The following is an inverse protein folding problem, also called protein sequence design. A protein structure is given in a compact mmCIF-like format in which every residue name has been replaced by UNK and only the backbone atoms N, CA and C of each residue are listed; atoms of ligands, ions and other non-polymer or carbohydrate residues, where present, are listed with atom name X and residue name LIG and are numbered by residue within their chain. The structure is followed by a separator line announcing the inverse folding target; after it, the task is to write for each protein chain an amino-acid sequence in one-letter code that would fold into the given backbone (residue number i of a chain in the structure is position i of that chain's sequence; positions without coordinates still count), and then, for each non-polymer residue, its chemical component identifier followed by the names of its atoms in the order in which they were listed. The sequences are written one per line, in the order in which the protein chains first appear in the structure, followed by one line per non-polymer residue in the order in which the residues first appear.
data_IF_485203283425
#
_entry.id   IF_485203283425
#
_cell.length_a   1.000
_cell.length_b   1.000
_cell.length_c   1.000
_cell.angle_alpha   90.00
_cell.angle_beta   90.00
_cell.angle_gamma   90.00
#
_symmetry.space_group_name_H-M   'P 1'
#
loop_
_entity.id
_entity.type
_entity.pdbx_description
1 polymer ?
#
# COMPACT_ATOMS: atom_id res chain seq x y z
N UNK A 1 -26.20 -11.61 -27.94
CA UNK A 1 -25.58 -12.34 -27.11
C UNK A 1 -23.81 -11.87 -26.76
N UNK A 2 -23.92 -10.54 -26.41
CA UNK A 2 -22.29 -9.88 -26.81
C UNK A 2 -21.37 -10.24 -26.04
N UNK A 3 -20.28 -11.01 -26.90
CA UNK A 3 -19.08 -10.97 -26.45
C UNK A 3 -18.48 -9.88 -25.83
N UNK A 4 -18.34 -9.84 -24.42
CA UNK A 4 -17.37 -8.75 -23.90
C UNK A 4 -15.69 -9.24 -23.70
N UNK A 5 -14.93 -8.17 -24.76
CA UNK A 5 -13.65 -8.81 -24.53
C UNK A 5 -12.92 -8.62 -23.39
N UNK A 6 -11.99 -9.62 -22.59
CA UNK A 6 -11.78 -9.53 -21.69
C UNK A 6 -10.51 -8.48 -21.18
N UNK A 7 -10.83 -7.42 -20.48
CA UNK A 7 -9.89 -6.53 -20.07
C UNK A 7 -8.34 -6.97 -20.25
N UNK A 8 -7.25 -6.12 -20.51
CA UNK A 8 -6.34 -6.45 -20.52
C UNK A 8 -5.67 -6.40 -19.15
N UNK A 9 -5.20 -7.72 -19.06
CA UNK A 9 -4.04 -7.89 -17.38
C UNK A 9 -3.81 -6.75 -17.18
N UNK A 10 -3.29 -5.98 -16.15
CA UNK A 10 -3.34 -5.18 -15.50
C UNK A 10 -1.49 -5.41 -15.36
N UNK A 11 -1.27 -4.83 -15.94
CA UNK A 11 0.52 -4.65 -16.24
C UNK A 11 0.95 -4.78 -14.84
N UNK A 12 1.77 -6.31 -14.00
CA UNK A 12 1.79 -6.66 -12.78
C UNK A 12 2.32 -5.60 -12.05
N UNK A 13 1.90 -5.29 -10.40
CA UNK A 13 2.86 -4.08 -9.81
C UNK A 13 4.02 -4.26 -9.67
N UNK A 14 5.04 -3.67 -9.71
CA UNK A 14 6.78 -3.81 -9.92
C UNK A 14 6.69 -4.37 -8.90
N UNK A 15 7.54 -5.43 -8.83
CA UNK A 15 7.59 -7.46 -8.39
C UNK A 15 8.10 -5.94 -7.09
N UNK A 16 7.52 -6.93 -5.52
CA UNK A 16 8.29 -6.55 -4.76
C UNK A 16 9.80 -6.78 -4.43
N UNK A 17 10.79 -6.43 -3.69
CA UNK A 17 11.84 -7.50 -3.30
C UNK A 17 11.34 -8.69 -2.69
N UNK A 18 11.82 -9.62 -3.57
CA UNK A 18 11.53 -11.15 -3.46
C UNK A 18 12.76 -11.37 -2.15
N UNK A 19 12.64 -10.57 -1.09
CA UNK A 19 14.05 -11.39 0.18
C UNK A 19 13.64 -12.17 1.04
N UNK A 20 14.21 -13.63 1.15
CA UNK A 20 14.35 -14.38 1.72
C UNK A 20 13.88 -14.06 3.33
N UNK A 21 13.11 -14.58 4.02
CA UNK A 21 11.94 -13.91 4.78
C UNK A 21 10.91 -14.41 4.66
N UNK A 22 9.94 -14.93 5.62
CA UNK A 22 8.56 -15.42 6.03
C UNK A 22 7.22 -15.06 4.89
N UNK A 23 6.74 -15.79 4.47
CA UNK A 23 5.99 -16.16 2.87
C UNK A 23 5.08 -15.19 3.12
N UNK A 24 4.70 -14.57 1.87
CA UNK A 24 3.78 -13.17 2.25
C UNK A 24 2.42 -13.85 2.94
N UNK A 25 1.97 -15.15 2.70
CA UNK A 25 1.01 -16.00 3.27
C UNK A 25 0.94 -15.91 4.74
N UNK A 26 1.85 -16.19 5.16
CA UNK A 26 2.28 -16.49 6.92
C UNK A 26 2.07 -14.67 7.41
N UNK A 27 2.86 -13.89 6.88
CA UNK A 27 2.96 -12.27 6.88
C UNK A 27 1.30 -11.77 6.66
N UNK A 28 0.93 -12.29 5.90
CA UNK A 28 -0.84 -11.97 5.71
C UNK A 28 -1.69 -12.84 7.12
N UNK A 29 -1.39 -13.70 7.35
CA UNK A 29 -2.27 -14.76 8.66
C UNK A 29 -1.83 -13.68 9.56
N UNK A 30 -0.45 -13.95 10.07
CA UNK A 30 -0.37 -13.48 11.19
C UNK A 30 -0.45 -11.49 11.32
N UNK A 31 -0.69 -10.95 10.41
CA UNK A 31 -1.56 -9.34 9.93
C UNK A 31 -2.74 -9.71 10.53
N UNK A 32 -3.29 -10.62 10.00
CA UNK A 32 -4.95 -10.52 10.13
C UNK A 32 -5.33 -10.77 11.61
N UNK A 33 -4.43 -11.98 11.86
CA UNK A 33 -4.48 -12.17 13.21
C UNK A 33 -3.85 -11.35 14.21
N UNK A 34 -3.64 -9.93 13.76
CA UNK A 34 -3.14 -8.77 15.01
C UNK A 34 -1.81 -9.32 15.47
N UNK A 35 -1.08 -9.96 14.97
CA UNK A 35 0.63 -10.38 15.87
C UNK A 35 1.33 -8.75 15.02
N UNK A 36 1.56 -8.21 16.35
CA UNK A 36 2.26 -7.06 15.78
C UNK A 36 4.08 -7.35 14.87
N UNK A 37 4.33 -8.40 15.49
CA UNK A 37 5.89 -9.11 14.72
C UNK A 37 5.67 -8.93 13.56
N UNK A 38 4.25 -9.69 12.72
CA UNK A 38 3.81 -9.91 11.20
C UNK A 38 3.96 -8.47 11.07
N UNK A 39 3.48 -7.29 11.72
CA UNK A 39 3.37 -5.61 11.48
C UNK A 39 4.43 -5.32 11.36
N UNK A 40 5.18 -5.66 11.83
CA UNK A 40 6.67 -4.99 11.98
C UNK A 40 7.88 -5.81 10.92
N UNK A 41 7.32 -7.13 10.53
CA UNK A 41 8.31 -7.30 9.23
C UNK A 41 7.27 -6.95 7.97
N UNK A 42 6.01 -6.62 7.85
CA UNK A 42 5.70 -5.70 6.81
C UNK A 42 6.23 -4.70 6.87
N UNK A 43 6.25 -3.68 7.90
CA UNK A 43 6.91 -2.47 7.85
C UNK A 43 8.40 -2.52 7.26
N UNK A 44 9.26 -3.24 7.32
CA UNK A 44 10.44 -3.77 6.94
C UNK A 44 10.92 -3.81 5.93
N UNK A 45 9.79 -4.71 5.24
CA UNK A 45 9.18 -5.04 3.68
C UNK A 45 9.38 -4.27 2.90
N UNK A 46 8.22 -3.64 2.64
CA UNK A 46 7.46 -2.32 2.40
C UNK A 46 8.10 -0.95 2.33
N UNK A 47 8.28 -0.61 3.56
CA UNK A 47 8.61 0.95 4.06
C UNK A 47 9.11 1.34 2.83
N UNK A 48 10.09 1.19 2.54
CA UNK A 48 10.76 1.67 1.58
C UNK A 48 10.49 1.61 -0.27
N UNK A 49 9.78 0.85 -0.25
CA UNK A 49 8.99 1.15 -1.97
C UNK A 49 7.36 1.97 -1.55
N UNK A 50 6.76 2.08 -0.65
CA UNK A 50 6.00 3.17 0.09
C UNK A 50 6.31 4.22 0.23
N UNK A 51 7.28 4.59 0.80
CA UNK A 51 8.24 5.79 0.93
C UNK A 51 8.43 6.64 -0.39
N UNK A 52 9.23 5.59 -1.23
CA UNK A 52 9.37 6.01 -2.80
C UNK A 52 8.27 6.24 -3.42
N UNK A 53 7.16 5.28 -3.62
CA UNK A 53 6.27 6.10 -4.54
C UNK A 53 5.54 7.39 -3.68
N UNK A 54 5.19 7.61 -2.13
CA UNK A 54 4.94 9.19 -1.93
C UNK A 54 5.80 9.75 -2.05
N UNK A 55 7.11 9.78 -1.91
CA UNK A 55 8.29 10.67 -2.62
C UNK A 55 7.95 11.22 -3.86
N UNK A 56 8.11 10.41 -5.21
CA UNK A 56 8.09 10.68 -5.97
C UNK A 56 6.47 11.33 -6.75
N UNK A 57 5.32 11.00 -5.87
CA UNK A 57 4.32 11.50 -6.32
C UNK A 57 3.90 13.23 -5.62
N UNK A 58 4.45 13.07 -4.50
CA UNK A 58 3.95 14.57 -3.42
C UNK A 58 5.61 15.18 -3.37
N UNK A 59 6.35 15.22 -4.00
CA UNK A 59 7.58 16.34 -4.34
C UNK A 59 8.68 16.52 -2.61
N UNK A 60 7.77 16.20 -1.65
CA UNK A 60 8.00 16.83 -0.36
C UNK A 60 8.64 15.51 0.71
N UNK A 61 9.78 15.35 1.43
CA UNK A 61 9.90 14.04 1.93
C UNK A 61 9.54 14.25 3.61
N UNK A 62 8.83 15.34 4.13
CA UNK A 62 8.39 15.22 5.05
C UNK A 62 6.69 14.57 4.52
N UNK A 63 6.20 14.91 3.70
CA UNK A 63 5.06 14.37 3.44
C UNK A 63 4.95 13.08 2.77
N UNK A 64 5.91 12.90 2.55
CA UNK A 64 6.53 10.90 2.16
C UNK A 64 6.09 10.49 3.51
N UNK A 65 7.02 10.84 4.27
CA UNK A 65 7.13 10.19 5.91
C UNK A 65 5.72 9.51 6.56
N UNK A 66 5.12 10.81 6.38
CA UNK A 66 3.85 11.22 7.05
C UNK A 66 2.41 9.87 6.02
N UNK A 67 2.55 10.15 4.79
CA UNK A 67 1.99 8.83 3.88
C UNK A 67 2.16 7.65 4.28
N UNK A 68 3.62 7.61 4.31
CA UNK A 68 4.38 6.16 4.94
C UNK A 68 3.56 5.81 6.26
N UNK A 69 3.59 6.55 7.11
CA UNK A 69 3.11 6.02 8.28
C UNK A 69 1.81 5.75 8.26
N UNK A 70 0.81 6.96 7.51
CA UNK A 70 -0.48 6.76 7.22
C UNK A 70 -0.94 5.34 6.80
N UNK A 71 0.21 4.78 5.62
CA UNK A 71 -0.17 3.58 4.86
C UNK A 71 0.00 2.64 5.92
N UNK A 72 0.74 2.17 6.78
CA UNK A 72 1.24 1.31 7.47
C UNK A 72 -0.06 1.16 8.78
N UNK A 73 -0.68 2.57 8.91
CA UNK A 73 -1.61 2.66 10.34
C UNK A 73 -2.87 2.34 9.51
N UNK A 74 -2.94 2.43 8.19
CA UNK A 74 -4.15 2.21 7.67
C UNK A 74 -4.01 0.60 6.86
N UNK A 75 -2.71 -0.30 6.80
CA UNK A 75 -2.49 -1.60 6.45
C UNK A 75 -3.31 -2.52 8.20
N UNK A 76 -2.70 -1.68 8.80
CA UNK A 76 -3.10 -2.03 10.73
C UNK A 76 -4.67 -2.13 11.33
N UNK A 77 -5.69 -1.09 10.68
CA UNK A 77 -6.58 -0.85 10.85
C UNK A 77 -7.28 -2.05 10.07
N UNK A 78 -6.80 -2.08 8.62
CA UNK A 78 -7.81 -2.77 7.15
C UNK A 78 -7.13 -3.92 7.28
N UNK A 79 -6.18 -4.81 8.17
CA UNK A 79 -5.93 -6.04 8.29
C UNK A 79 -6.70 -7.15 8.11
N UNK A 80 -7.97 -6.99 9.24
CA UNK A 80 -9.30 -7.97 9.15
C UNK A 80 -10.13 -8.30 7.58
N UNK A 81 -9.94 -7.10 6.72
CA UNK A 81 -10.46 -7.04 5.31
C UNK A 81 -9.80 -7.57 4.07
N UNK A 82 -8.05 -7.90 4.66
CA UNK A 82 -7.32 -8.25 3.48
C UNK A 82 -8.09 -9.64 3.23
N UNK A 83 -7.53 -9.98 1.58
CA UNK A 83 -8.66 -11.17 1.20
C UNK A 83 -7.93 -11.58 -0.04
N UNK A 84 -6.56 -12.52 0.03
CA UNK A 84 -5.57 -12.92 -0.67
C UNK A 84 -6.55 -13.47 -1.94
N UNK A 85 -7.83 -13.96 -1.71
CA UNK A 85 -7.59 -14.15 -3.35
C UNK A 85 -8.26 -13.05 -4.13
N UNK A 86 -8.56 -11.63 -3.53
CA UNK A 86 -8.17 -10.93 -4.71
C UNK A 86 -6.64 -10.22 -4.73
N UNK A 87 -5.94 -10.74 -4.21
CA UNK A 87 -4.44 -10.31 -4.49
C UNK A 87 -3.73 -10.49 -3.66
N UNK A 88 -2.01 -10.44 -3.43
CA UNK A 88 -1.09 -10.59 -3.21
C UNK A 88 -1.34 -9.63 -1.74
N UNK A 89 -0.43 -9.46 -0.91
CA UNK A 89 -0.34 -8.96 -0.02
C UNK A 89 0.50 -7.42 -0.21
N UNK A 90 1.77 -7.16 -0.62
CA UNK A 90 2.10 -6.09 -1.39
C UNK A 90 1.20 -5.25 -2.75
N UNK A 91 0.26 -5.98 -3.06
CA UNK A 91 -0.63 -5.19 -4.52
C UNK A 91 -1.78 -4.29 -3.15
N UNK A 92 -2.58 -4.56 -2.10
CA UNK A 92 -2.92 -4.27 -1.76
C UNK A 92 -2.59 -3.34 -0.51
N UNK A 93 -1.44 -2.94 0.21
CA UNK A 93 -0.30 -2.38 0.24
C UNK A 93 -0.10 -1.21 -0.52
N UNK A 94 -0.14 -1.48 -1.94
CA UNK A 94 -0.33 -0.76 -3.16
C UNK A 94 -1.33 0.60 -3.34
N UNK A 95 -2.56 -0.13 -3.33
CA UNK A 95 -3.47 0.30 -3.17
C UNK A 95 -3.63 1.18 -2.02
N UNK A 96 -3.59 0.72 -1.00
CA UNK A 96 -3.51 2.05 0.35
C UNK A 96 -2.68 3.00 0.31
N UNK A 97 -1.33 2.89 -0.45
CA UNK A 97 -0.48 3.49 -0.82
C UNK A 97 -1.23 4.56 -1.58
N UNK A 98 -1.57 4.29 -2.80
CA UNK A 98 -2.26 5.10 -3.77
C UNK A 98 -3.33 5.96 -3.22
N UNK A 99 -4.06 5.44 -2.53
CA UNK A 99 -5.43 6.35 -1.83
C UNK A 99 -4.58 7.19 -0.69
N UNK A 100 -4.11 7.36 -0.06
CA UNK A 100 -3.47 7.99 0.91
C UNK A 100 -2.43 8.97 0.35
N UNK A 101 -1.86 8.96 -0.92
CA UNK A 101 -1.55 9.80 -1.81
C UNK A 101 -2.22 10.89 -2.61
N UNK A 102 -3.71 10.14 -2.92
CA UNK A 102 -4.21 10.63 -3.57
C UNK A 102 -5.08 11.49 -2.62
N UNK A 103 -5.41 11.45 -0.94
CA UNK A 103 -5.68 12.08 -0.23
C UNK A 103 -4.99 13.40 0.20
N UNK A 104 -3.87 13.39 0.06
CA UNK A 104 -2.56 14.14 0.10
C UNK A 104 -2.58 15.17 -0.34
N UNK A 105 -2.57 14.84 -2.19
CA UNK A 105 -3.01 15.83 -3.06
C UNK A 105 -4.15 16.76 -3.26
N UNK A 106 -5.32 16.37 -2.51
CA UNK A 106 -6.29 16.61 -2.66
C UNK A 106 -6.23 17.79 -1.37
N UNK A 107 -5.94 17.28 -0.06
CA UNK A 107 -5.70 18.46 0.86
C UNK A 107 -4.67 19.37 0.67
N UNK A 108 -3.87 19.20 -0.23
CA UNK A 108 -2.76 20.09 -0.91
C UNK A 108 -3.82 21.37 -1.67
N UNK A 109 -4.03 20.93 -2.73
CA UNK A 109 -5.05 21.63 -3.30
C UNK A 109 -6.02 22.43 -2.74
N UNK A 110 -6.92 22.32 -2.15
CA UNK A 110 -7.77 22.92 -0.91
C UNK A 110 -7.19 23.96 -0.32
N UNK A 111 -6.03 23.54 0.39
CA UNK A 111 -4.68 24.53 0.78
C UNK A 111 -4.61 25.71 -0.04
N UNK A 112 -4.57 25.54 -1.06
CA UNK A 112 -3.90 26.23 -2.16
C UNK A 112 -5.13 27.49 -2.69
N UNK A 113 -6.13 26.45 -2.60
CA UNK A 113 -7.61 27.30 -2.92
C UNK A 113 -8.06 28.45 -1.56
N UNK A 114 -7.18 28.81 -0.82
CA UNK A 114 -7.88 29.49 0.41
C UNK A 114 -6.69 30.67 0.87
N UNK A 115 -5.66 30.75 -0.14
CA UNK A 115 -4.28 32.14 -0.34
C UNK A 115 -4.42 33.03 -1.51
#
# INVERSE_FOLDING_TARGET
MTSYPSPPATAAPPVAPAGEGCDDEELARGLVAGDEDCLAAVYRRWSSLVYALARRALGNAGEAEDVTQQVFLGVWRGRAGYRPDRGPLGGWIVGITRRKIFDALAARARRGELV
#
